data_IF_458361115454
#
_entry.id   IF_458361115454
#
_cell.length_a   1.000
_cell.length_b   1.000
_cell.length_c   1.000
_cell.angle_alpha   90.00
_cell.angle_beta   90.00
_cell.angle_gamma   90.00
#
_symmetry.space_group_name_H-M   'P 1'
#
loop_
_entity.id
_entity.type
_entity.pdbx_description
1 polymer ?
#
# COMPACT_ATOMS: atom_id res chain seq x y z
N UNK A 1 -17.78 -17.03 -12.61
CA UNK A 1 -17.85 -15.75 -13.25
C UNK A 1 -16.90 -15.20 -12.56
N UNK A 2 -16.37 -15.39 -11.45
CA UNK A 2 -15.43 -14.52 -10.43
C UNK A 2 -14.04 -15.10 -11.24
N UNK A 3 -13.77 -16.54 -11.37
CA UNK A 3 -12.47 -16.52 -11.68
C UNK A 3 -12.02 -16.01 -13.81
N UNK A 4 -12.99 -15.73 -14.20
CA UNK A 4 -12.74 -15.11 -15.41
C UNK A 4 -12.59 -13.08 -14.89
N UNK A 5 -13.00 -12.86 -14.12
CA UNK A 5 -12.82 -11.70 -13.76
C UNK A 5 -11.47 -11.36 -13.47
N UNK A 6 -10.90 -12.73 -12.69
CA UNK A 6 -9.29 -12.40 -11.86
C UNK A 6 -8.31 -12.69 -12.48
N UNK A 7 -8.60 -13.44 -13.61
CA UNK A 7 -7.65 -13.67 -14.82
C UNK A 7 -7.52 -12.49 -15.82
N UNK A 8 -8.38 -12.33 -16.03
CA UNK A 8 -8.32 -10.51 -16.70
C UNK A 8 -7.31 -9.34 -16.16
N UNK A 9 -7.32 -9.67 -14.86
CA UNK A 9 -6.98 -8.62 -14.08
C UNK A 9 -5.39 -8.86 -13.63
N UNK A 10 -5.22 -10.04 -14.36
CA UNK A 10 -3.89 -10.79 -14.46
C UNK A 10 -3.09 -10.05 -15.64
N UNK A 11 -3.50 -10.48 -16.51
CA UNK A 11 -3.39 -10.27 -18.34
C UNK A 11 -3.31 -8.47 -18.33
N UNK A 12 -3.89 -7.60 -17.58
CA UNK A 12 -4.02 -6.64 -17.57
C UNK A 12 -3.11 -5.74 -16.96
N UNK A 13 -2.47 -6.94 -15.87
CA UNK A 13 -0.91 -6.10 -15.14
C UNK A 13 0.27 -6.10 -15.59
N UNK A 14 0.10 -7.13 -16.19
CA UNK A 14 1.50 -7.80 -17.33
C UNK A 14 1.49 -7.11 -18.39
N UNK A 15 0.46 -6.26 -18.67
CA UNK A 15 0.29 -5.65 -20.29
C UNK A 15 0.95 -4.33 -19.55
N UNK A 16 0.11 -3.35 -18.20
CA UNK A 16 0.54 -2.47 -17.88
C UNK A 16 1.86 -2.17 -18.00
N UNK A 17 2.90 -3.66 -17.29
CA UNK A 17 4.54 -3.26 -16.76
C UNK A 17 5.28 -3.28 -18.25
N UNK A 18 4.70 -3.82 -19.16
CA UNK A 18 5.18 -3.86 -20.60
C UNK A 18 4.75 -2.47 -21.31
N UNK A 19 4.18 -1.60 -20.86
CA UNK A 19 3.57 -0.36 -21.72
C UNK A 19 4.79 0.67 -20.53
N UNK A 20 4.72 0.02 -18.87
CA UNK A 20 5.90 1.18 -18.13
C UNK A 20 7.03 1.05 -18.89
N UNK A 21 7.92 0.12 -19.47
CA UNK A 21 8.98 -1.06 -19.72
C UNK A 21 9.29 0.16 -21.34
N UNK A 22 8.16 0.68 -22.14
CA UNK A 22 8.39 1.09 -23.26
C UNK A 22 8.27 2.50 -23.10
N UNK A 23 7.97 3.21 -22.17
CA UNK A 23 7.92 4.22 -22.10
C UNK A 23 9.27 4.82 -21.39
N UNK A 24 9.58 3.76 -20.85
CA UNK A 24 10.96 4.05 -19.98
C UNK A 24 12.37 3.94 -21.62
N UNK A 25 11.98 3.27 -22.47
CA UNK A 25 12.79 3.08 -23.38
C UNK A 25 12.20 4.00 -24.54
N UNK A 26 11.58 4.65 -24.74
CA UNK A 26 11.58 5.86 -25.14
C UNK A 26 11.91 6.75 -24.35
N UNK A 27 11.73 7.04 -22.90
CA UNK A 27 12.16 8.28 -21.83
C UNK A 27 14.16 8.32 -22.36
N UNK A 28 14.71 6.79 -22.52
CA UNK A 28 16.03 6.68 -22.64
C UNK A 28 16.60 7.10 -24.11
N UNK A 29 15.39 7.07 -25.30
CA UNK A 29 15.55 7.56 -26.71
C UNK A 29 15.29 9.09 -26.85
N UNK A 30 14.64 9.81 -26.07
CA UNK A 30 14.20 10.80 -26.32
C UNK A 30 14.68 12.48 -25.36
N UNK A 31 14.86 11.76 -24.14
CA UNK A 31 15.24 12.27 -23.24
C UNK A 31 17.05 12.76 -22.77
N UNK A 32 17.25 11.32 -23.30
CA UNK A 32 18.64 11.54 -23.19
C UNK A 32 19.21 11.23 -21.55
N UNK A 33 18.30 9.98 -21.46
CA UNK A 33 18.43 8.98 -19.75
C UNK A 33 18.70 8.23 -20.02
N UNK A 34 19.56 7.79 -19.13
CA UNK A 34 20.39 6.21 -19.38
C UNK A 34 19.89 5.13 -18.45
N UNK A 35 18.91 4.59 -18.52
CA UNK A 35 18.26 3.59 -17.40
C UNK A 35 18.76 2.36 -18.04
N UNK A 36 18.85 2.00 -17.26
CA UNK A 36 19.65 0.36 -17.56
C UNK A 36 18.69 -0.61 -17.16
N UNK A 37 17.59 -1.14 -17.93
CA UNK A 37 16.48 -2.11 -17.33
C UNK A 37 16.72 -3.52 -17.59
N UNK A 38 16.74 -4.40 -16.28
CA UNK A 38 16.42 -5.43 -16.56
C UNK A 38 15.46 -6.24 -16.51
N UNK A 39 14.72 -7.39 -16.59
CA UNK A 39 13.70 -8.13 -16.25
C UNK A 39 13.82 -9.38 -15.49
N UNK A 40 12.97 -9.84 -14.75
CA UNK A 40 13.29 -10.85 -13.68
C UNK A 40 12.04 -11.72 -13.51
N UNK A 41 11.99 -13.17 -13.03
CA UNK A 41 10.63 -13.72 -12.70
C UNK A 41 10.88 -13.45 -11.41
N UNK A 42 9.31 -13.46 -11.18
CA UNK A 42 8.97 -12.87 -9.43
C UNK A 42 7.64 -13.98 -9.32
N UNK A 43 7.42 -14.20 -8.24
CA UNK A 43 5.74 -14.98 -7.67
C UNK A 43 5.81 -15.56 -8.26
N UNK A 44 4.49 -15.70 -8.80
CA UNK A 44 3.84 -16.61 -9.79
C UNK A 44 4.63 -17.81 -10.67
N UNK A 45 5.26 -16.58 -11.77
CA UNK A 45 6.16 -16.69 -12.79
C UNK A 45 7.27 -17.59 -12.56
N UNK A 46 7.62 -16.82 -11.14
CA UNK A 46 8.63 -17.42 -10.80
C UNK A 46 8.84 -18.95 -10.25
N UNK A 47 7.57 -19.35 -9.83
CA UNK A 47 7.36 -20.62 -9.62
C UNK A 47 6.92 -21.60 -10.41
N UNK A 48 6.12 -21.03 -11.43
CA UNK A 48 6.18 -22.00 -12.68
C UNK A 48 7.66 -22.24 -13.40
N UNK A 49 8.64 -21.40 -13.18
CA UNK A 49 9.96 -21.87 -13.91
C UNK A 49 10.77 -22.42 -13.06
N UNK A 50 11.17 -22.13 -11.96
CA UNK A 50 12.25 -22.57 -10.65
C UNK A 50 11.45 -23.20 -9.44
N UNK A 51 10.75 -23.04 -9.21
CA UNK A 51 9.64 -23.71 -8.24
C UNK A 51 9.84 -22.74 -7.09
N UNK A 52 10.33 -21.83 -7.32
CA UNK A 52 10.32 -20.26 -5.64
C UNK A 52 9.85 -19.59 -6.28
N UNK A 53 9.06 -18.28 -5.07
CA UNK A 53 8.63 -17.15 -5.73
C UNK A 53 10.06 -16.26 -5.75
N UNK A 54 10.95 -16.38 -5.26
CA UNK A 54 12.10 -15.68 -5.86
C UNK A 54 13.54 -16.21 -5.43
N UNK A 55 14.18 -15.94 -6.83
CA UNK A 55 15.52 -16.63 -6.55
C UNK A 55 16.72 -15.70 -5.62
N UNK A 56 17.43 -16.05 -5.44
CA UNK A 56 18.58 -15.52 -4.24
C UNK A 56 19.13 -14.40 -5.27
N UNK A 57 19.57 -14.88 -6.68
CA UNK A 57 19.80 -14.18 -7.72
C UNK A 57 18.72 -12.92 -8.16
N UNK A 58 18.10 -12.89 -8.20
CA UNK A 58 16.84 -11.82 -8.22
C UNK A 58 16.71 -11.06 -7.29
N UNK A 59 16.79 -11.64 -6.14
CA UNK A 59 16.64 -10.82 -5.12
C UNK A 59 17.89 -10.06 -4.90
N UNK A 60 19.21 -10.54 -4.83
CA UNK A 60 20.15 -9.99 -4.97
C UNK A 60 20.15 -8.30 -5.51
N UNK A 61 19.93 -9.09 -6.95
CA UNK A 61 19.69 -8.21 -7.93
C UNK A 61 18.77 -6.71 -7.97
N UNK A 62 17.67 -7.48 -7.47
CA UNK A 62 16.85 -6.09 -6.70
C UNK A 62 17.30 -5.37 -5.32
N UNK A 63 18.21 -6.12 -4.46
CA UNK A 63 19.08 -5.00 -3.88
C UNK A 63 20.23 -4.32 -4.21
N UNK A 64 20.58 -4.56 -5.26
CA UNK A 64 21.50 -3.94 -5.88
C UNK A 64 20.48 -2.18 -6.92
N UNK A 65 19.55 -2.97 -7.50
CA UNK A 65 18.72 -1.76 -8.18
C UNK A 65 18.30 -0.57 -7.89
N UNK A 66 19.01 0.97 -8.04
CA UNK A 66 17.92 2.11 -8.14
C UNK A 66 16.92 1.79 -7.42
N UNK A 67 16.16 1.31 -8.22
CA UNK A 67 14.40 1.09 -8.35
C UNK A 67 13.86 -0.33 -8.97
N UNK A 68 12.83 -0.60 -8.30
CA UNK A 68 12.12 -2.31 -8.57
C UNK A 68 10.72 -1.66 -9.31
N UNK A 69 10.35 -2.22 -10.74
CA UNK A 69 8.99 -1.95 -10.90
C UNK A 69 8.27 -3.58 -10.62
N UNK A 70 7.61 -3.72 -9.89
CA UNK A 70 6.71 -4.83 -9.52
C UNK A 70 5.54 -5.11 -10.23
N UNK A 71 5.17 -6.08 -11.47
CA UNK A 71 4.03 -6.71 -11.71
C UNK A 71 2.95 -6.98 -10.48
N UNK A 72 1.75 -7.88 -11.08
CA UNK A 72 1.38 -9.49 -10.44
C UNK A 72 2.43 -9.82 -9.75
N UNK A 73 2.29 -10.54 -8.27
CA UNK A 73 2.87 -11.43 -7.85
C UNK A 73 2.16 -12.79 -7.99
N UNK A 74 0.82 -12.54 -7.41
CA UNK A 74 0.04 -13.97 -7.33
C UNK A 74 -1.24 -13.92 -8.23
N UNK A 75 -2.34 -15.20 -8.02
CA UNK A 75 -3.81 -15.07 -8.76
C UNK A 75 -4.26 -17.06 -8.15
N UNK A 76 -5.27 -17.37 -8.51
CA UNK A 76 -5.59 -18.11 -8.39
C UNK A 76 -5.15 -19.66 -8.72
N UNK A 77 -4.20 -19.86 -9.34
CA UNK A 77 -3.24 -20.96 -9.85
C UNK A 77 -2.74 -21.49 -8.54
N UNK A 78 -2.19 -20.22 -7.87
CA UNK A 78 -1.31 -20.85 -6.85
C UNK A 78 -1.96 -20.57 -5.21
N UNK A 79 -3.45 -20.15 -5.36
CA UNK A 79 -4.03 -20.01 -4.22
C UNK A 79 -4.11 -21.82 -2.99
N UNK A 80 -3.56 -22.57 -3.73
CA UNK A 80 -3.83 -23.54 -3.03
C UNK A 80 -2.49 -24.10 -2.22
N UNK A 81 -1.29 -23.47 -2.92
CA UNK A 81 0.12 -23.75 -1.94
C UNK A 81 -0.06 -23.31 -0.95
N UNK A 82 1.12 -24.32 -0.42
CA UNK A 82 1.66 -23.98 1.16
C UNK A 82 1.72 -22.39 1.37
N UNK A 83 1.44 -21.88 2.51
CA UNK A 83 1.67 -20.29 2.85
C UNK A 83 3.33 -19.98 2.99
N UNK A 84 4.06 -21.16 3.46
CA UNK A 84 5.63 -20.74 2.71
C UNK A 84 5.54 -20.69 1.03
N UNK A 85 5.20 -21.16 0.63
CA UNK A 85 5.26 -21.65 -1.26
C UNK A 85 4.39 -20.22 -1.66
N UNK A 86 3.62 -19.58 -1.39
CA UNK A 86 3.39 -18.19 -2.04
C UNK A 86 3.56 -17.53 -2.57
N UNK A 87 3.25 -17.19 -3.76
CA UNK A 87 3.73 -15.98 -4.70
C UNK A 87 3.99 -14.55 -3.91
N UNK A 88 3.24 -14.10 -3.31
CA UNK A 88 3.12 -13.14 -2.13
C UNK A 88 4.31 -13.34 -0.94
N UNK A 89 4.95 -14.61 -0.91
CA UNK A 89 6.31 -14.51 0.13
C UNK A 89 7.43 -13.68 -0.68
N UNK A 90 7.18 -13.39 -1.92
CA UNK A 90 8.16 -13.04 -2.66
C UNK A 90 8.41 -11.14 -2.55
N UNK A 91 7.28 -10.78 -2.69
CA UNK A 91 6.73 -9.38 -2.51
C UNK A 91 6.69 -8.94 -0.80
N UNK A 92 6.79 -9.49 0.12
CA UNK A 92 6.88 -9.57 2.01
C UNK A 92 8.52 -9.77 1.40
N UNK A 93 9.12 -10.74 1.06
CA UNK A 93 10.45 -10.93 1.05
C UNK A 93 11.33 -9.57 0.75
N UNK A 94 10.87 -8.59 -0.26
CA UNK A 94 11.52 -7.51 -0.88
C UNK A 94 11.22 -6.21 -0.07
N UNK A 95 9.46 -5.92 0.64
CA UNK A 95 9.55 -5.43 1.36
C UNK A 95 10.28 -4.95 2.95
N UNK A 96 10.61 -5.98 3.53
CA UNK A 96 11.30 -6.55 4.69
C UNK A 96 12.79 -5.45 4.04
N UNK A 97 13.33 -6.86 3.00
CA UNK A 97 14.87 -6.27 3.34
C UNK A 97 15.02 -5.06 2.66
N UNK A 98 14.60 -4.67 1.43
CA UNK A 98 14.73 -3.19 1.07
C UNK A 98 14.17 -2.19 2.12
N UNK A 99 13.71 -2.39 2.99
CA UNK A 99 12.90 -1.99 4.55
C UNK A 99 12.05 -0.35 3.91
N UNK A 100 10.99 -1.00 2.55
CA UNK A 100 9.86 -0.44 2.16
C UNK A 100 8.69 -0.22 3.43
N UNK A 101 9.28 1.20 4.27
CA UNK A 101 8.18 1.18 5.26
C UNK A 101 7.08 1.81 5.06
N UNK A 102 7.22 2.74 3.89
CA UNK A 102 6.53 4.03 3.60
C UNK A 102 5.65 3.35 2.12
N UNK A 103 4.13 3.11 2.03
CA UNK A 103 3.69 3.02 0.70
C UNK A 103 2.51 3.90 0.65
N UNK A 104 3.08 4.88 -0.65
CA UNK A 104 2.30 5.84 -1.10
C UNK A 104 0.80 5.30 -2.34
N UNK A 105 0.04 5.71 -1.43
CA UNK A 105 -1.36 5.11 -2.39
C UNK A 105 -1.61 6.56 -3.08
N UNK A 106 -1.67 6.66 -4.33
CA UNK A 106 -2.56 8.36 -4.61
C UNK A 106 -4.22 7.47 -4.95
N UNK A 107 -5.35 8.71 -4.73
CA UNK A 107 -6.52 8.12 -4.86
C UNK A 107 -6.57 9.41 -6.09
N UNK A 108 -6.69 9.34 -7.40
CA UNK A 108 -6.78 10.23 -7.98
C UNK A 108 -8.00 9.97 -9.15
N UNK A 109 -9.12 10.82 -9.08
CA UNK A 109 -10.05 11.03 -10.37
C UNK A 109 -10.20 11.74 -11.44
N UNK A 110 -9.80 10.70 -12.39
CA UNK A 110 -9.02 11.75 -13.61
C UNK A 110 -10.81 11.92 -14.18
N UNK A 111 -10.17 13.31 -14.85
CA UNK A 111 -11.58 13.21 -15.48
C UNK A 111 -12.76 12.89 -16.53
N UNK A 112 -11.59 12.00 -17.02
CA UNK A 112 -12.62 10.86 -18.33
C UNK A 112 -12.68 9.80 -17.45
N UNK A 113 -12.72 9.87 -16.27
CA UNK A 113 -13.18 8.21 -15.30
C UNK A 113 -14.34 8.89 -14.27
N UNK A 114 -14.55 9.73 -14.43
CA UNK A 114 -15.46 10.73 -13.47
C UNK A 114 -17.07 9.11 -13.12
N UNK A 115 -17.69 9.26 -14.49
CA UNK A 115 -18.78 8.71 -14.50
C UNK A 115 -18.11 6.89 -14.49
N UNK A 116 -17.08 6.46 -14.43
CA UNK A 116 -16.40 5.01 -13.91
C UNK A 116 -17.04 4.81 -12.42
N UNK A 117 -16.69 5.72 -11.34
CA UNK A 117 -17.02 5.96 -10.00
C UNK A 117 -18.50 5.33 -9.96
N UNK A 118 -18.79 4.69 -8.82
CA UNK A 118 -20.19 4.31 -8.40
C UNK A 118 -20.44 5.46 -7.55
N UNK A 119 -20.19 6.79 -6.89
CA UNK A 119 -20.17 7.53 -6.65
C UNK A 119 -20.90 8.50 -7.34
N UNK A 120 -21.82 9.43 -6.83
CA UNK A 120 -22.43 10.86 -8.10
C UNK A 120 -21.13 11.49 -8.03
N UNK A 121 -20.86 12.63 -9.77
CA UNK A 121 -19.93 12.58 -9.76
C UNK A 121 -19.12 14.15 -9.67
N UNK A 122 -20.25 14.66 -8.52
CA UNK A 122 -20.12 15.95 -8.05
C UNK A 122 -18.98 16.01 -6.70
N UNK A 123 -18.83 14.51 -6.23
CA UNK A 123 -18.80 13.87 -5.23
C UNK A 123 -17.24 13.60 -5.50
N UNK A 124 -16.80 12.86 -6.68
CA UNK A 124 -15.23 12.27 -6.97
C UNK A 124 -14.73 13.50 -7.95
N UNK A 125 -15.32 14.40 -8.84
CA UNK A 125 -14.53 14.84 -9.79
C UNK A 125 -13.75 16.06 -8.77
N UNK A 126 -12.44 15.76 -9.68
CA UNK A 126 -10.87 16.76 -9.04
C UNK A 126 -10.17 16.36 -7.90
N UNK A 127 -10.77 14.46 -7.49
CA UNK A 127 -10.17 14.03 -6.25
C UNK A 127 -8.91 13.76 -6.20
N UNK A 128 -8.09 14.13 -5.69
CA UNK A 128 -6.74 13.89 -5.38
C UNK A 128 -6.47 14.09 -4.26
N UNK A 129 -6.08 12.54 -3.34
CA UNK A 129 -6.22 12.17 -1.79
C UNK A 129 -4.70 11.24 -2.25
N UNK A 130 -3.47 11.56 -1.19
CA UNK A 130 -2.41 10.52 -0.98
C UNK A 130 -2.51 9.89 0.33
N UNK A 131 -3.05 8.60 0.09
CA UNK A 131 -2.68 7.93 1.50
C UNK A 131 -1.21 7.45 1.77
N UNK A 132 -0.49 7.82 2.41
CA UNK A 132 0.64 7.32 3.19
C UNK A 132 0.31 6.08 4.24
N UNK A 133 0.97 4.83 3.91
CA UNK A 133 0.54 3.44 4.69
C UNK A 133 1.54 3.41 5.30
N UNK A 134 1.53 3.14 6.78
CA UNK A 134 3.42 2.03 7.17
C UNK A 134 3.02 0.80 6.72
N UNK A 135 3.78 0.12 6.64
CA UNK A 135 3.79 -1.47 5.55
C UNK A 135 5.29 -2.30 6.39
N UNK A 136 5.04 -1.80 7.59
CA UNK A 136 6.70 -2.64 8.09
C UNK A 136 6.35 -3.39 9.39
N UNK A 137 5.10 -2.05 10.19
CA UNK A 137 4.85 -3.05 11.15
C UNK A 137 3.38 -3.20 11.39
N UNK A 138 2.47 -3.16 12.40
CA UNK A 138 1.35 -3.35 12.83
C UNK A 138 0.67 -5.05 12.88
N UNK A 139 -0.36 -5.34 12.90
CA UNK A 139 -0.97 -6.43 13.24
C UNK A 139 -0.36 -7.61 11.91
N UNK A 140 0.16 -7.21 10.57
CA UNK A 140 0.90 -7.67 10.00
C UNK A 140 2.45 -8.38 10.45
N UNK A 141 2.94 -7.96 10.98
CA UNK A 141 4.36 -8.34 11.63
C UNK A 141 4.48 -8.90 13.11
N UNK A 142 3.27 -8.07 14.00
CA UNK A 142 3.78 -7.67 15.30
C UNK A 142 3.58 -9.47 16.09
N UNK A 143 4.79 -9.87 17.15
CA UNK A 143 4.22 -11.41 17.40
C UNK A 143 3.98 -10.64 19.13
N UNK A 144 3.17 -11.95 19.65
CA UNK A 144 3.03 -13.30 19.04
C UNK A 144 2.25 -13.19 18.04
N UNK A 145 2.07 -14.09 17.06
CA UNK A 145 1.39 -14.65 16.33
C UNK A 145 0.75 -15.90 15.55
N UNK A 146 -0.28 -16.25 15.56
CA UNK A 146 -0.50 -17.73 15.40
C UNK A 146 -1.42 -18.45 15.06
N UNK A 147 -2.06 -19.74 14.98
CA UNK A 147 -2.67 -20.40 15.67
C UNK A 147 -2.56 -21.50 16.31
N UNK A 148 -3.08 -21.20 17.61
CA UNK A 148 -2.22 -22.53 19.29
C UNK A 148 -3.81 -23.36 19.41
N UNK A 149 -3.75 -24.79 19.68
CA UNK A 149 -4.27 -25.34 20.07
C UNK A 149 -4.95 -25.09 21.81
N UNK A 150 -6.39 -25.01 22.14
CA UNK A 150 -6.81 -24.85 23.52
C UNK A 150 -7.47 -26.02 24.10
N UNK A 151 -7.45 -25.82 24.80
CA UNK A 151 -8.48 -27.21 25.82
C UNK A 151 -9.68 -27.10 25.08
N UNK A 152 -10.46 -28.46 25.02
CA UNK A 152 -11.58 -28.85 24.82
C UNK A 152 -12.07 -28.47 23.15
N UNK A 153 -10.70 -29.41 22.40
CA UNK A 153 -10.61 -28.94 21.01
C UNK A 153 -10.60 -27.73 20.73
N UNK A 154 -10.74 -26.63 20.77
CA UNK A 154 -11.07 -25.32 20.61
C UNK A 154 -9.17 -24.78 20.08
N UNK A 155 -9.42 -23.85 18.84
CA UNK A 155 -8.42 -22.95 18.16
C UNK A 155 -8.40 -21.46 18.63
N UNK A 156 -7.34 -21.22 18.72
CA UNK A 156 -7.05 -19.61 19.36
C UNK A 156 -6.11 -19.03 18.38
N UNK A 157 -6.43 -17.72 17.19
CA UNK A 157 -5.84 -17.19 16.72
C UNK A 157 -5.51 -15.84 16.86
N UNK A 158 -4.12 -15.92 17.26
CA UNK A 158 -3.52 -14.68 17.84
C UNK A 158 -2.86 -13.51 16.36
N UNK A 159 -2.74 -12.48 16.35
CA UNK A 159 -2.32 -11.27 16.16
C UNK A 159 -2.21 -9.91 16.61
N UNK A 160 -0.89 -9.72 16.95
CA UNK A 160 -0.98 -8.52 17.96
C UNK A 160 -0.57 -7.44 17.15
N UNK A 161 -1.05 -6.13 17.33
CA UNK A 161 -0.98 -4.88 16.87
C UNK A 161 0.13 -3.86 17.50
N UNK A 162 1.48 -3.68 16.79
CA UNK A 162 2.53 -3.22 17.51
C UNK A 162 3.28 -1.91 16.99
N UNK A 163 3.25 -1.28 17.74
CA UNK A 163 4.36 -0.01 17.16
C UNK A 163 5.38 0.66 17.91
N UNK A 164 6.38 0.80 17.18
CA UNK A 164 7.51 1.86 18.34
C UNK A 164 6.93 3.21 17.98
N UNK A 165 7.49 4.09 18.49
CA UNK A 165 7.41 5.43 18.36
C UNK A 165 8.90 5.43 16.94
N UNK A 166 9.80 4.88 17.09
CA UNK A 166 10.13 5.45 15.77
C UNK A 166 10.14 5.01 14.31
N UNK A 167 9.13 3.89 14.60
CA UNK A 167 7.85 3.66 12.73
C UNK A 167 6.96 4.16 12.87
N UNK A 168 6.23 4.89 14.36
CA UNK A 168 5.10 5.84 13.69
C UNK A 168 6.03 7.37 13.52
N UNK A 169 7.53 7.91 14.02
CA UNK A 169 7.81 9.18 13.81
C UNK A 169 8.36 9.01 12.28
N UNK A 170 9.14 8.02 11.59
CA UNK A 170 9.16 8.15 10.18
C UNK A 170 8.26 8.16 9.36
N UNK A 171 7.33 7.14 9.37
CA UNK A 171 5.90 8.05 8.24
C UNK A 171 5.44 8.82 8.57
N UNK A 172 5.10 9.23 9.71
CA UNK A 172 4.69 10.76 9.60
C UNK A 172 5.43 12.01 9.43
N UNK A 173 7.09 11.51 8.87
CA UNK A 173 7.74 12.97 8.67
C UNK A 173 7.36 12.60 6.82
N UNK A 174 7.29 11.49 6.45
CA UNK A 174 7.18 11.34 5.18
C UNK A 174 5.63 11.84 4.65
N UNK A 175 4.76 11.66 5.21
CA UNK A 175 3.52 12.19 5.29
C UNK A 175 3.11 13.62 5.49
N UNK A 176 4.04 14.03 6.34
CA UNK A 176 4.13 15.94 6.58
C UNK A 176 4.84 16.86 5.54
N UNK A 177 6.10 15.63 4.86
CA UNK A 177 6.85 16.29 3.65
C UNK A 177 5.77 16.13 2.69
N UNK A 178 5.20 15.34 2.43
CA UNK A 178 4.31 15.02 1.51
C UNK A 178 3.19 16.18 0.98
N UNK A 179 2.35 16.27 2.39
CA UNK A 179 1.74 17.17 2.75
C UNK A 179 2.59 18.84 2.43
N UNK A 180 3.29 18.93 2.77
CA UNK A 180 3.95 20.68 2.24
C UNK A 180 4.10 20.80 0.67
N UNK A 181 4.24 19.41 -0.02
CA UNK A 181 4.18 19.55 -1.31
C UNK A 181 2.62 19.74 -2.04
N UNK A 182 1.53 19.73 -1.03
CA UNK A 182 0.18 19.70 -1.46
C UNK A 182 -0.85 20.61 -1.27
N UNK A 183 -1.50 20.32 -0.10
CA UNK A 183 -2.77 21.39 0.24
C UNK A 183 -2.31 21.71 1.78
N UNK A 184 -0.81 21.47 2.01
CA UNK A 184 -0.39 21.75 3.37
C UNK A 184 -1.07 21.05 4.73
N UNK A 185 -1.90 19.74 4.38
CA UNK A 185 -2.99 19.15 5.20
C UNK A 185 -3.07 17.51 5.83
N UNK A 186 -2.77 17.58 6.49
CA UNK A 186 -2.88 15.30 6.92
C UNK A 186 -4.11 15.45 8.33
N UNK A 187 -4.56 14.26 7.60
CA UNK A 187 -5.64 13.28 8.32
C UNK A 187 -4.86 12.04 8.57
N UNK A 188 -4.38 12.16 10.08
CA UNK A 188 -3.51 10.54 10.83
C UNK A 188 -4.98 10.32 11.29
N UNK A 189 -5.08 8.61 10.51
CA UNK A 189 -6.19 8.14 11.04
C UNK A 189 -5.34 6.78 11.99
N UNK A 190 -6.43 6.76 12.97
CA UNK A 190 -5.79 5.33 14.08
C UNK A 190 -6.97 5.02 14.97
N UNK A 191 -7.31 4.00 15.77
CA UNK A 191 -8.60 4.23 16.61
C UNK A 191 -8.25 3.92 18.26
N UNK A 192 -7.13 5.38 18.76
CA UNK A 192 -7.33 5.57 19.67
C UNK A 192 -8.40 5.50 21.15
N UNK A 193 -9.73 5.25 20.47
CA UNK A 193 -10.48 5.22 21.81
C UNK A 193 -11.05 3.68 22.13
N UNK A 194 -9.83 2.43 21.48
CA UNK A 194 -10.00 1.16 22.20
C UNK A 194 -8.78 0.52 21.57
N UNK A 195 -7.69 1.25 21.15
CA UNK A 195 -6.35 0.14 21.11
C UNK A 195 -5.06 1.28 21.63
N UNK A 196 -4.44 0.70 22.33
CA UNK A 196 -3.45 1.38 22.95
C UNK A 196 -2.03 2.09 22.07
N UNK A 197 -1.85 1.31 21.13
CA UNK A 197 -0.96 1.18 19.72
C UNK A 197 -1.93 2.78 19.36
N UNK A 198 -2.99 2.91 19.21
CA UNK A 198 -3.95 3.84 18.13
C UNK A 198 -3.33 5.34 19.47
N UNK A 199 -3.22 5.06 20.90
CA UNK A 199 -3.50 5.81 21.34
C UNK A 199 -1.75 6.73 21.09
N UNK A 200 -0.97 5.78 21.27
CA UNK A 200 0.62 6.07 20.86
C UNK A 200 0.65 6.49 19.70
N UNK A 201 0.23 6.21 18.54
CA UNK A 201 0.07 6.54 17.05
C UNK A 201 -0.07 8.02 17.05
N UNK A 202 -1.25 8.36 17.71
CA UNK A 202 -2.10 9.65 18.18
C UNK A 202 -0.69 10.44 18.50
N UNK A 203 -0.45 10.27 19.96
CA UNK A 203 0.38 11.27 20.30
C UNK A 203 1.81 11.26 19.94
N UNK A 204 2.68 10.15 18.95
CA UNK A 204 3.64 10.13 18.26
C UNK A 204 3.46 11.61 16.99
N UNK A 205 2.42 11.25 16.38
CA UNK A 205 2.26 11.97 15.17
C UNK A 205 1.86 13.44 15.58
N UNK A 206 1.47 13.62 16.68
CA UNK A 206 1.02 15.04 17.10
C UNK A 206 2.57 15.55 17.68
N UNK A 207 3.20 14.73 18.59
CA UNK A 207 4.80 15.47 18.86
C UNK A 207 5.70 15.49 17.46
N UNK A 208 6.09 14.73 16.49
CA UNK A 208 6.31 15.49 15.34
C UNK A 208 5.94 16.27 14.68
N UNK A 209 4.32 16.63 14.21
CA UNK A 209 4.17 18.04 13.98
C UNK A 209 4.32 19.21 14.59
N UNK A 210 4.40 18.88 16.12
CA UNK A 210 4.72 20.36 17.14
C UNK A 210 5.91 20.59 16.58
N UNK A 211 7.01 19.41 17.10
CA UNK A 211 8.26 20.00 16.66
C UNK A 211 8.82 20.27 15.67
N UNK A 212 9.02 19.73 14.50
CA UNK A 212 9.03 19.61 13.22
C UNK A 212 8.29 20.24 11.75
N UNK A 213 7.00 20.31 12.21
CA UNK A 213 6.06 20.76 10.64
C UNK A 213 4.73 21.53 11.88
N UNK A 214 4.70 22.73 12.73
CA UNK A 214 4.28 23.86 12.95
C UNK A 214 3.41 24.05 12.46
N UNK A 215 3.45 24.38 10.57
CA UNK A 215 2.58 25.52 9.45
C UNK A 215 2.14 24.12 8.85
N UNK A 216 1.91 23.02 9.31
CA UNK A 216 1.40 22.15 8.24
C UNK A 216 -0.18 21.52 9.43
N UNK A 217 -1.21 21.65 8.58
CA UNK A 217 -2.46 21.65 9.35
C UNK A 217 -2.69 20.01 9.68
N UNK A 218 -2.56 19.31 11.02
CA UNK A 218 -2.69 18.22 11.03
C UNK A 218 -4.26 17.86 12.02
N UNK A 219 -4.92 16.89 11.45
CA UNK A 219 -6.21 16.53 12.05
C UNK A 219 -6.29 15.12 12.50
N UNK A 220 -6.22 15.08 13.57
CA UNK A 220 -6.80 13.08 14.05
C UNK A 220 -8.75 12.56 13.74
N UNK A 221 -8.24 11.37 13.47
CA UNK A 221 -9.79 10.63 12.54
C UNK A 221 -9.35 9.25 13.20
N UNK A 222 -10.50 8.99 13.69
CA UNK A 222 -11.12 7.33 14.19
C UNK A 222 -11.00 7.29 12.67
N UNK A 223 -10.71 5.59 12.51
CA UNK A 223 -10.23 4.98 11.15
C UNK A 223 -11.88 4.47 10.41
N UNK A 224 -12.51 4.58 11.45
CA UNK A 224 -13.72 4.31 11.01
C UNK A 224 -14.83 5.27 10.60
N UNK A 225 -14.26 6.47 11.37
CA UNK A 225 -15.08 7.74 10.92
C UNK A 225 -14.73 7.74 9.76
N UNK A 226 -13.22 7.65 9.29
CA UNK A 226 -12.40 8.08 8.20
C UNK A 226 -12.89 7.62 6.65
N UNK A 227 -13.44 5.64 7.00
CA UNK A 227 -13.61 5.48 5.82
C UNK A 227 -15.33 5.93 5.84
N UNK A 228 -15.96 6.27 6.87
CA UNK A 228 -17.63 6.61 6.50
C UNK A 228 -17.42 8.27 5.68
N UNK A 229 -15.46 8.75 5.86
CA UNK A 229 -15.77 10.70 5.24
C UNK A 229 -15.10 10.25 4.09
N UNK A 230 -14.78 9.16 3.85
CA UNK A 230 -14.14 8.89 2.30
C UNK A 230 -15.61 8.61 1.40
N UNK A 231 -16.43 8.39 2.10
CA UNK A 231 -17.87 8.32 1.21
C UNK A 231 -18.24 9.61 0.94
N UNK A 232 -18.56 9.96 2.27
CA UNK A 232 -19.47 11.20 2.36
C UNK A 232 -19.22 12.66 1.95
N UNK A 233 -17.29 12.73 2.35
CA UNK A 233 -17.26 13.93 1.31
C UNK A 233 -15.30 14.16 1.46
N UNK A 234 -14.96 13.09 0.50
CA UNK A 234 -13.71 12.62 0.54
C UNK A 234 -12.89 14.16 -0.06
N UNK A 235 -13.53 15.09 -0.42
CA UNK A 235 -12.41 16.29 -0.84
C UNK A 235 -11.89 16.91 0.45
N UNK A 236 -12.49 16.53 1.29
CA UNK A 236 -11.51 17.05 2.72
C UNK A 236 -10.35 16.99 3.04
N UNK A 237 -9.81 15.29 2.28
CA UNK A 237 -8.94 14.72 2.24
C UNK A 237 -7.61 15.31 1.46
N UNK A 238 -6.69 15.57 1.79
CA UNK A 238 -5.23 15.59 1.41
C UNK A 238 -4.46 14.41 1.34
N UNK A 239 -3.50 14.68 2.42
CA UNK A 239 -3.14 13.50 3.22
C UNK A 239 -3.57 12.88 4.01
N UNK A 240 -3.32 11.44 3.80
CA UNK A 240 -4.02 10.56 4.77
C UNK A 240 -2.74 9.83 5.25
N UNK A 241 -2.49 9.61 6.82
CA UNK A 241 -1.97 9.12 7.10
C UNK A 241 -2.48 8.00 7.87
N UNK A 242 -1.67 6.91 7.87
CA UNK A 242 -2.33 5.58 8.48
C UNK A 242 -1.14 4.00 8.45
N UNK A 243 -1.74 3.73 10.18
CA UNK A 243 -1.26 2.02 10.29
C UNK A 243 -0.99 0.88 8.94
N UNK A 244 -0.88 0.32 9.35
CA UNK A 244 -0.96 -1.05 8.02
C UNK A 244 -1.96 -1.35 7.74
N UNK A 245 -2.85 -2.04 8.86
CA UNK A 245 -4.58 -2.32 8.47
C UNK A 245 -5.24 -1.14 7.84
N UNK A 246 -5.39 0.00 8.96
CA UNK A 246 -6.43 0.78 8.34
C UNK A 246 -5.63 1.71 7.00
N UNK A 247 -4.52 1.79 6.63
CA UNK A 247 -4.09 2.40 5.45
C UNK A 247 -4.03 1.61 4.41
N UNK A 248 -4.01 0.06 4.44
CA UNK A 248 -4.67 -0.74 3.58
C UNK A 248 -6.35 -0.64 3.03
N UNK A 249 -7.45 -1.04 4.16
CA UNK A 249 -8.34 -0.72 3.97
C UNK A 249 -9.10 0.62 3.42
N UNK A 250 -8.26 1.56 4.19
CA UNK A 250 -8.68 3.03 3.50
C UNK A 250 -8.33 3.17 2.03
N UNK A 251 -7.11 2.37 1.52
CA UNK A 251 -6.49 2.88 0.33
C UNK A 251 -7.25 1.89 -0.58
N UNK A 252 -7.93 0.81 0.03
CA UNK A 252 -8.88 0.19 -1.03
C UNK A 252 -10.14 0.63 -1.43
N UNK A 253 -10.78 1.18 0.14
CA UNK A 253 -11.72 1.71 -0.14
C UNK A 253 -11.84 3.11 -1.08
N UNK A 254 -10.60 4.18 -1.27
CA UNK A 254 -10.34 5.37 -1.77
C UNK A 254 -9.94 5.12 -3.37
N UNK A 255 -9.56 3.79 -3.34
CA UNK A 255 -9.73 3.44 -4.89
C UNK A 255 -10.77 2.73 -5.83
N UNK A 256 -11.61 2.87 -5.12
CA UNK A 256 -13.24 2.44 -5.47
C UNK A 256 -14.11 3.91 -5.63
N UNK A 257 -13.83 4.54 -4.86
CA UNK A 257 -13.79 6.12 -5.49
C UNK A 257 -13.47 6.77 -6.83
N UNK A 258 -12.57 6.08 -7.51
CA UNK A 258 -11.71 6.44 -8.34
C UNK A 258 -12.70 5.54 -9.98
N UNK A 259 -13.57 4.67 -9.37
CA UNK A 259 -13.59 3.49 -10.24
C UNK A 259 -12.85 2.03 -10.37
N UNK A 260 -11.80 2.12 -10.57
CA UNK A 260 -11.06 1.05 -10.73
C UNK A 260 -9.76 1.09 -9.50
N UNK A 261 -9.56 -0.10 -8.97
CA UNK A 261 -8.41 -0.40 -8.44
C UNK A 261 -7.15 -0.71 -9.52
N UNK A 262 -7.58 -1.08 -10.50
CA UNK A 262 -6.29 -1.42 -11.41
C UNK A 262 -5.70 -0.35 -11.65
N UNK A 263 -5.82 1.09 -11.64
CA UNK A 263 -5.35 2.33 -11.87
C UNK A 263 -4.78 3.22 -11.00
N UNK A 264 -4.84 2.59 -9.93
CA UNK A 264 -3.68 3.26 -8.95
C UNK A 264 -2.08 2.31 -8.90
N UNK A 265 -1.02 3.11 -8.81
CA UNK A 265 0.21 2.55 -8.20
C UNK A 265 -0.11 2.33 -6.88
N UNK A 266 0.44 1.15 -5.90
CA UNK A 266 0.45 0.66 -4.58
C UNK A 266 2.31 0.51 -4.34
#
# INVERSE_FOLDING_TARGET
HDSHRRQRQMCIRDRVVAEVRRILEWMNKTKSLDFVLSQELIGGASIDAVKVPITDEVFYKSLESDAVILGACGGPKWDNLEFSKKPERALLKLRKELKLFANLRPAICFKQLVDSSTLKPEIVSGLDIMIVRELTGGIYFGEPRGIEPIENNQRKGINTHSYTTSEIHRIARVAFDLAKKRKNKVTSCEKSNVMEAGILWREEVQAIKDKEFKKVELNHMLADNCAMQLLRYPKQFDVILADNLFGDMLSDEAAMLTGSLGLLPS
#
